data_IF_818914880897
#
_entry.id   IF_818914880897
#
_cell.length_a   1.000
_cell.length_b   1.000
_cell.length_c   1.000
_cell.angle_alpha   90.00
_cell.angle_beta   90.00
_cell.angle_gamma   90.00
#
_symmetry.space_group_name_H-M   'P 1'
#
loop_
_entity.id
_entity.type
_entity.pdbx_description
1 polymer ?
#
# COMPACT_ATOMS: atom_id res chain seq x y z
N UNK A 1 -16.74 24.73 71.42
CA UNK A 1 -16.32 23.27 71.30
C UNK A 1 -17.34 22.63 71.06
N UNK A 2 -18.70 22.92 71.97
CA UNK A 2 -19.78 22.20 71.62
C UNK A 2 -20.65 22.38 70.39
N UNK A 3 -20.97 23.72 69.96
CA UNK A 3 -21.61 24.14 69.11
C UNK A 3 -20.87 23.69 67.63
N UNK A 4 -20.05 23.37 66.88
CA UNK A 4 -19.00 22.81 65.54
C UNK A 4 -19.73 21.55 65.54
N UNK A 5 -19.74 20.52 66.87
CA UNK A 5 -20.10 19.14 66.54
C UNK A 5 -21.54 18.68 66.41
N UNK A 6 -22.48 19.85 66.29
CA UNK A 6 -24.03 20.01 66.49
C UNK A 6 -24.07 19.96 65.39
N UNK A 7 -23.42 20.98 64.44
CA UNK A 7 -23.32 21.51 63.21
C UNK A 7 -23.00 20.43 62.26
N UNK A 8 -21.99 19.36 62.33
CA UNK A 8 -21.27 18.52 61.58
C UNK A 8 -22.36 17.35 61.45
N UNK A 9 -22.77 16.58 62.48
CA UNK A 9 -23.98 15.94 62.98
C UNK A 9 -25.38 16.22 62.25
N UNK A 10 -25.67 17.50 61.93
CA UNK A 10 -26.52 17.70 61.72
C UNK A 10 -26.16 17.74 59.99
N UNK A 11 -25.34 18.73 59.39
CA UNK A 11 -24.76 18.17 58.20
C UNK A 11 -25.19 16.37 57.30
N UNK A 12 -24.18 16.05 57.82
CA UNK A 12 -24.26 14.64 57.59
C UNK A 12 -25.51 13.67 57.49
N UNK A 13 -26.51 14.22 58.62
CA UNK A 13 -27.48 13.66 58.48
C UNK A 13 -28.33 13.64 57.73
N UNK A 14 -28.60 15.27 56.71
CA UNK A 14 -29.11 15.75 56.02
C UNK A 14 -28.42 15.19 54.86
N UNK A 15 -27.75 14.90 54.13
CA UNK A 15 -26.49 14.24 53.37
C UNK A 15 -26.96 12.69 53.20
N UNK A 16 -27.10 12.38 54.28
CA UNK A 16 -27.64 10.62 54.61
C UNK A 16 -29.57 10.61 54.24
N UNK A 17 -30.16 11.53 54.62
CA UNK A 17 -31.32 11.41 54.52
C UNK A 17 -31.74 12.14 52.73
N UNK A 18 -30.95 13.12 51.96
CA UNK A 18 -31.28 13.61 51.02
C UNK A 18 -31.03 12.52 49.72
N UNK A 19 -29.99 11.57 50.44
CA UNK A 19 -29.41 10.51 49.53
C UNK A 19 -30.56 9.40 49.40
N UNK A 20 -31.07 8.62 51.00
CA UNK A 20 -32.16 8.16 50.98
C UNK A 20 -33.68 8.59 50.59
N UNK A 21 -33.46 9.67 50.44
CA UNK A 21 -34.53 10.36 49.48
C UNK A 21 -34.60 10.37 48.10
N UNK A 22 -33.57 10.66 47.82
CA UNK A 22 -33.15 10.54 46.33
C UNK A 22 -33.23 9.35 45.64
N UNK A 23 -32.66 7.95 46.47
CA UNK A 23 -32.60 6.87 46.36
C UNK A 23 -33.80 5.85 46.27
N UNK A 24 -35.16 6.57 46.92
CA UNK A 24 -36.76 5.97 46.93
C UNK A 24 -37.40 6.86 45.52
N UNK A 25 -36.90 7.97 45.01
CA UNK A 25 -37.19 8.19 44.23
C UNK A 25 -36.92 7.63 42.89
N UNK A 26 -35.31 7.60 42.88
CA UNK A 26 -34.75 6.50 41.92
C UNK A 26 -35.14 5.38 42.05
N UNK A 27 -35.97 4.73 42.77
CA UNK A 27 -36.11 3.47 43.00
C UNK A 27 -37.56 3.07 42.80
N UNK A 28 -38.47 4.20 42.64
CA UNK A 28 -39.71 4.09 42.15
C UNK A 28 -39.85 3.22 40.45
N UNK A 29 -41.05 2.57 40.49
CA UNK A 29 -40.90 1.47 39.60
C UNK A 29 -40.65 2.23 37.84
N UNK A 30 -41.31 3.32 38.00
CA UNK A 30 -41.02 4.45 36.62
C UNK A 30 -40.07 5.07 36.48
N UNK A 31 -39.08 5.86 37.49
CA UNK A 31 -37.81 5.63 37.49
C UNK A 31 -36.64 4.82 37.30
N UNK A 32 -36.52 3.48 37.88
CA UNK A 32 -36.19 2.21 37.14
C UNK A 32 -36.21 2.12 35.71
N UNK A 33 -37.68 1.70 35.37
CA UNK A 33 -38.04 1.85 33.91
C UNK A 33 -36.98 3.03 32.98
N UNK A 34 -37.14 4.63 33.10
CA UNK A 34 -36.23 5.10 32.56
C UNK A 34 -34.74 5.19 32.78
N UNK A 35 -34.16 4.70 33.51
CA UNK A 35 -33.06 5.04 33.67
C UNK A 35 -33.03 3.24 32.71
N UNK A 36 -33.54 2.62 32.82
CA UNK A 36 -33.34 1.30 32.13
C UNK A 36 -32.77 1.69 30.85
N UNK A 37 -34.12 2.06 30.24
CA UNK A 37 -34.36 2.73 28.81
C UNK A 37 -33.29 3.27 28.47
N UNK A 38 -32.81 4.36 29.09
CA UNK A 38 -31.65 5.32 29.24
C UNK A 38 -29.92 4.27 28.79
N UNK A 39 -29.73 3.28 29.80
CA UNK A 39 -28.62 2.95 29.91
C UNK A 39 -28.68 2.31 28.49
N UNK A 40 -29.76 1.64 28.25
CA UNK A 40 -29.93 0.78 26.91
C UNK A 40 -29.71 1.46 25.71
N UNK A 41 -30.35 2.65 25.58
CA UNK A 41 -29.88 3.62 24.66
C UNK A 41 -28.48 3.73 24.46
N UNK A 42 -28.16 3.87 25.86
CA UNK A 42 -26.42 4.15 25.79
C UNK A 42 -25.80 3.67 25.23
N UNK A 43 -26.12 1.90 26.17
CA UNK A 43 -24.95 0.88 25.32
C UNK A 43 -25.44 0.84 23.63
N UNK A 44 -26.35 0.62 23.23
CA UNK A 44 -26.49 1.07 21.50
C UNK A 44 -26.00 1.94 20.95
N UNK A 45 -25.94 3.32 21.69
CA UNK A 45 -25.43 4.02 20.88
C UNK A 45 -23.71 3.97 20.76
N UNK A 46 -23.18 3.63 21.85
CA UNK A 46 -22.18 3.08 22.68
C UNK A 46 -21.59 1.83 21.34
N UNK A 47 -22.14 0.99 21.08
CA UNK A 47 -21.98 -0.43 20.12
C UNK A 47 -21.95 0.36 18.44
N UNK A 48 -23.06 1.03 17.97
CA UNK A 48 -23.17 1.37 17.34
C UNK A 48 -21.65 2.90 16.59
N UNK A 49 -21.00 3.59 17.27
CA UNK A 49 -20.14 3.96 17.47
C UNK A 49 -18.65 2.70 17.36
N UNK A 50 -19.01 2.35 18.43
CA UNK A 50 -17.63 1.52 18.64
C UNK A 50 -17.90 0.41 17.13
N UNK A 51 -18.79 -0.20 16.87
CA UNK A 51 -18.80 -0.87 15.31
C UNK A 51 -18.65 0.13 14.06
N UNK A 52 -19.19 1.15 14.36
CA UNK A 52 -18.81 2.06 12.73
C UNK A 52 -17.89 2.78 12.74
N UNK A 53 -16.98 2.66 13.63
CA UNK A 53 -15.35 2.78 13.84
C UNK A 53 -14.43 1.68 13.45
N UNK A 54 -14.97 0.49 14.50
CA UNK A 54 -14.19 -0.60 13.51
C UNK A 54 -14.61 -1.24 12.15
N UNK A 55 -15.48 -0.72 11.75
CA UNK A 55 -15.58 -0.96 10.43
C UNK A 55 -15.01 0.16 9.57
N UNK A 56 -13.58 0.47 9.54
CA UNK A 56 -13.00 1.11 8.75
C UNK A 56 -13.14 1.00 7.44
N UNK A 57 -13.51 1.89 6.20
CA UNK A 57 -13.54 1.65 5.12
C UNK A 57 -12.31 1.63 4.76
N UNK A 58 -12.26 -0.02 4.40
CA UNK A 58 -11.11 -0.51 3.09
C UNK A 58 -11.51 -0.30 2.23
N UNK A 59 -11.34 1.39 1.58
CA UNK A 59 -11.19 1.50 0.08
C UNK A 59 -10.83 0.04 -0.63
N UNK A 60 -11.76 -0.38 -1.64
CA UNK A 60 -11.67 -1.44 -2.41
C UNK A 60 -9.92 -1.17 -3.36
N UNK A 61 -9.19 -2.08 -2.88
CA UNK A 61 -7.94 -1.58 -3.91
C UNK A 61 -8.36 -2.34 -5.18
N UNK A 62 -8.22 -1.35 -5.54
CA UNK A 62 -8.41 -1.88 -7.34
C UNK A 62 -7.54 -1.12 -8.44
N UNK A 63 -6.33 -0.57 -8.05
CA UNK A 63 -5.20 0.03 -8.84
C UNK A 63 -4.22 -0.56 -8.66
N UNK A 64 -3.64 -0.79 -10.28
CA UNK A 64 -2.38 -1.42 -10.84
C UNK A 64 -1.50 -0.02 -11.27
N UNK A 65 -0.27 -0.04 -10.38
CA UNK A 65 0.96 1.03 -10.60
C UNK A 65 1.83 0.67 -12.11
N UNK A 66 1.79 1.35 -12.62
CA UNK A 66 2.95 1.30 -13.43
C UNK A 66 4.17 1.99 -12.96
N UNK A 67 5.01 1.14 -12.49
CA UNK A 67 6.23 2.07 -11.58
C UNK A 67 7.65 1.54 -12.75
N UNK A 68 8.61 2.51 -12.76
CA UNK A 68 10.03 2.38 -13.50
C UNK A 68 10.93 3.23 -13.52
N UNK A 69 12.04 3.39 -13.78
CA UNK A 69 13.00 4.28 -13.88
C UNK A 69 12.25 5.11 -15.34
N UNK A 70 12.80 6.41 -16.11
CA UNK A 70 12.69 6.32 -16.93
C UNK A 70 13.20 5.83 -18.25
N UNK A 71 12.27 5.63 -19.46
CA UNK A 71 12.70 4.96 -20.76
C UNK A 71 12.35 3.46 -20.42
N UNK A 72 12.29 2.70 -19.05
CA UNK A 72 11.81 1.32 -19.05
C UNK A 72 10.20 0.84 -20.13
N UNK A 73 9.98 1.79 -20.85
CA UNK A 73 8.71 1.40 -21.06
C UNK A 73 7.49 1.01 -20.72
N UNK A 74 7.60 1.83 -19.56
CA UNK A 74 6.32 1.98 -19.01
C UNK A 74 4.74 2.49 -19.83
N UNK A 75 4.61 3.82 -20.56
CA UNK A 75 3.47 4.18 -21.49
C UNK A 75 3.54 3.04 -22.41
N UNK A 76 4.71 3.09 -23.14
CA UNK A 76 4.14 1.75 -24.20
C UNK A 76 3.81 0.55 -23.97
N UNK A 77 4.02 -0.39 -22.65
CA UNK A 77 3.49 -1.12 -22.52
C UNK A 77 2.04 -0.88 -21.42
N UNK A 78 1.58 0.67 -21.33
CA UNK A 78 0.54 0.59 -20.95
C UNK A 78 -0.81 0.84 -22.27
N UNK A 79 -0.20 1.17 -23.29
CA UNK A 79 -0.68 1.86 -24.22
C UNK A 79 -1.19 0.41 -24.79
N UNK A 80 -0.33 -0.94 -25.18
CA UNK A 80 -0.39 -1.88 -25.83
C UNK A 80 -0.82 -2.35 -25.12
N UNK A 81 -1.21 -2.65 -23.39
CA UNK A 81 -2.39 -3.54 -22.65
C UNK A 81 -3.61 -2.79 -23.08
N UNK A 82 -3.86 -1.50 -23.52
CA UNK A 82 -5.20 -1.17 -23.68
C UNK A 82 -5.49 -1.32 -25.36
N UNK A 83 -4.61 -0.85 -26.10
CA UNK A 83 -4.86 -0.84 -27.33
C UNK A 83 -4.31 -2.20 -28.24
N UNK A 84 -3.65 -2.88 -28.00
CA UNK A 84 -2.67 -3.86 -28.23
C UNK A 84 -1.70 -3.32 -29.59
N UNK A 85 -1.84 -1.85 -29.75
CA UNK A 85 -1.25 -1.43 -31.00
C UNK A 85 0.14 -0.44 -30.40
N UNK A 86 1.03 -0.62 -31.32
CA UNK A 86 2.08 0.14 -30.88
C UNK A 86 1.73 1.81 -30.91
N UNK A 87 2.01 2.55 -30.34
CA UNK A 87 2.01 4.04 -30.11
C UNK A 87 3.63 4.63 -29.90
N UNK A 88 3.96 5.49 -30.83
CA UNK A 88 5.41 6.20 -30.37
C UNK A 88 5.25 7.04 -29.52
N UNK A 89 5.80 6.92 -28.03
CA UNK A 89 5.59 7.85 -26.75
C UNK A 89 6.96 8.67 -26.60
N UNK A 90 6.44 9.35 -25.96
CA UNK A 90 7.84 10.52 -25.17
C UNK A 90 7.59 10.80 -24.13
N UNK A 91 8.15 11.42 -23.27
CA UNK A 91 8.37 10.74 -21.38
C UNK A 91 7.17 11.80 -20.94
N UNK A 92 6.50 11.19 -20.01
CA UNK A 92 5.26 11.62 -19.31
C UNK A 92 5.63 12.56 -18.44
N UNK A 93 5.01 13.47 -18.54
CA UNK A 93 4.84 14.53 -17.05
C UNK A 93 3.79 14.55 -16.82
N UNK A 94 2.62 14.14 -16.48
CA UNK A 94 1.65 13.64 -15.95
C UNK A 94 1.49 12.41 -15.65
N UNK A 95 0.35 12.09 -14.45
CA UNK A 95 0.15 10.59 -15.02
C UNK A 95 -0.98 10.39 -15.89
N UNK A 96 -1.00 8.64 -16.64
CA UNK A 96 -2.64 8.24 -17.30
C UNK A 96 -2.97 7.55 -16.13
N UNK A 97 -4.41 7.63 -16.18
CA UNK A 97 -5.64 6.34 -16.00
C UNK A 97 -6.24 6.05 -16.42
N UNK A 98 -6.39 4.85 -16.76
CA UNK A 98 -7.70 4.31 -17.26
C UNK A 98 -7.97 2.97 -16.78
N UNK A 99 -9.68 2.57 -16.82
CA UNK A 99 -10.17 1.26 -16.58
C UNK A 99 -9.93 0.64 -17.54
N UNK A 100 -9.00 -0.56 -16.78
CA UNK A 100 -8.73 -1.89 -17.71
C UNK A 100 -9.93 -2.95 -17.25
N UNK A 101 -10.31 -3.73 -18.63
CA UNK A 101 -11.31 -4.49 -17.92
C UNK A 101 -10.42 -5.71 -18.56
N UNK A 102 -10.53 -7.16 -17.98
CA UNK A 102 -9.63 -8.15 -17.53
C UNK A 102 -10.15 -8.85 -19.02
N UNK A 103 -9.92 -9.39 -20.23
CA UNK A 103 -10.56 -10.11 -20.95
C UNK A 103 -10.45 -11.76 -20.80
N UNK A 104 -10.51 -11.93 -18.98
CA UNK A 104 -11.38 -13.22 -18.64
C UNK A 104 -13.08 -12.81 -17.99
N UNK A 105 -13.26 -14.27 -18.30
CA UNK A 105 -14.79 -14.66 -18.24
C UNK A 105 -15.19 -14.10 -16.64
N UNK A 106 -14.72 -13.13 -15.99
CA UNK A 106 -14.73 -12.72 -14.15
C UNK A 106 -14.99 -11.86 -14.53
N UNK A 107 -15.09 -11.28 -15.82
CA UNK A 107 -15.29 -9.33 -15.88
C UNK A 107 -14.58 -8.60 -14.65
N UNK A 108 -13.51 -8.90 -14.22
CA UNK A 108 -12.53 -7.80 -13.13
C UNK A 108 -12.05 -6.79 -14.13
N UNK A 109 -12.53 -5.46 -12.85
CA UNK A 109 -12.21 -4.36 -13.79
C UNK A 109 -10.99 -3.66 -12.60
N UNK A 110 -9.77 -3.26 -13.17
CA UNK A 110 -8.82 -2.93 -12.22
C UNK A 110 -8.46 -1.17 -13.15
N UNK A 111 -8.25 -0.05 -12.66
CA UNK A 111 -7.75 0.91 -12.97
C UNK A 111 -5.73 1.03 -12.71
N UNK A 112 -5.83 0.91 -14.34
CA UNK A 112 -3.91 0.61 -14.66
C UNK A 112 -3.52 2.32 -14.67
N UNK A 113 -2.57 2.41 -13.91
CA UNK A 113 -2.05 3.68 -13.04
C UNK A 113 -0.71 3.94 -14.32
N UNK A 114 -0.16 4.35 -15.11
CA UNK A 114 1.05 5.13 -15.94
C UNK A 114 1.57 6.19 -14.95
N UNK A 115 2.98 5.76 -14.22
CA UNK A 115 3.07 7.07 -13.42
C UNK A 115 4.59 7.52 -14.26
N UNK A 116 4.76 8.42 -14.29
CA UNK A 116 5.83 9.19 -14.62
C UNK A 116 7.36 8.58 -14.29
N UNK A 117 8.46 8.49 -14.94
CA UNK A 117 9.68 7.72 -14.36
C UNK A 117 10.48 8.75 -13.83
N UNK A 118 10.42 10.09 -14.34
CA UNK A 118 11.22 10.91 -13.36
C UNK A 118 10.74 11.12 -11.92
N UNK A 119 12.14 11.63 -11.21
CA UNK A 119 12.02 11.49 -9.78
C UNK A 119 11.28 12.06 -9.17
N UNK A 120 11.07 13.57 -9.18
CA UNK A 120 10.24 14.98 -8.83
C UNK A 120 8.90 14.55 -9.14
N UNK A 121 8.29 14.17 -9.93
CA UNK A 121 6.99 13.94 -10.64
C UNK A 121 6.48 12.29 -9.63
N UNK A 122 7.04 10.97 -10.40
CA UNK A 122 7.54 9.73 -9.07
C UNK A 122 6.57 10.08 -7.64
N UNK A 123 6.72 10.81 -7.14
CA UNK A 123 6.73 10.75 -5.27
C UNK A 123 5.71 11.13 -5.33
N UNK A 124 5.14 12.58 -6.16
CA UNK A 124 3.54 13.10 -5.65
C UNK A 124 2.61 11.83 -5.87
N UNK A 125 3.02 11.28 -7.40
CA UNK A 125 2.13 10.09 -7.50
C UNK A 125 1.45 8.83 -6.93
N UNK A 126 3.05 8.53 -6.44
CA UNK A 126 3.12 7.28 -5.76
C UNK A 126 2.64 7.81 -4.44
N UNK A 127 2.89 8.45 -4.05
CA UNK A 127 2.23 8.73 -2.77
C UNK A 127 0.30 8.81 -2.96
N UNK A 128 0.09 9.18 -3.52
CA UNK A 128 -1.37 9.39 -3.97
C UNK A 128 -2.36 7.85 -4.26
N UNK A 129 -1.77 7.14 -5.15
CA UNK A 129 -2.28 5.93 -5.40
C UNK A 129 -1.80 4.55 -4.52
N UNK A 130 -0.91 4.86 -3.98
CA UNK A 130 -0.10 3.52 -3.28
C UNK A 130 -1.43 2.46 -2.23
N UNK A 131 -1.88 3.50 -1.54
CA UNK A 131 -2.81 3.48 -0.77
C UNK A 131 -4.23 2.51 -1.33
N UNK A 132 -4.73 2.55 -2.68
CA UNK A 132 -5.39 1.88 -3.32
C UNK A 132 -4.65 0.99 -4.52
N UNK A 133 -3.91 0.37 -4.08
CA UNK A 133 -2.66 -0.06 -4.94
C UNK A 133 -3.17 -1.71 -4.60
N UNK A 134 -3.91 -2.38 -5.59
CA UNK A 134 -3.93 -3.89 -5.50
C UNK A 134 -2.47 -4.55 -6.00
N UNK A 135 -1.25 -4.22 -6.50
CA UNK A 135 -0.32 -4.48 -7.56
C UNK A 135 0.51 -3.41 -8.18
N UNK A 136 1.51 -3.60 -8.13
CA UNK A 136 2.67 -3.03 -8.50
C UNK A 136 3.51 -3.38 -9.86
N UNK A 137 2.84 -2.96 -11.02
CA UNK A 137 3.81 -3.49 -12.15
C UNK A 137 4.78 -2.56 -12.04
N UNK A 138 6.11 -3.21 -11.96
CA UNK A 138 7.52 -2.22 -11.73
C UNK A 138 8.61 -2.85 -13.10
N UNK A 139 8.29 -1.84 -13.86
CA UNK A 139 9.04 -2.13 -15.43
C UNK A 139 10.18 -1.70 -15.09
N UNK A 140 11.28 -2.66 -15.94
CA UNK A 140 12.76 -2.48 -15.74
C UNK A 140 13.16 -3.06 -16.99
N UNK A 141 14.12 -1.77 -17.97
CA UNK A 141 14.89 -1.78 -19.14
C UNK A 141 15.69 -3.12 -19.19
N UNK A 142 15.78 -4.38 -19.50
CA UNK A 142 16.40 -5.59 -19.43
C UNK A 142 17.59 -5.32 -20.20
N UNK A 143 17.81 -4.34 -21.38
CA UNK A 143 19.06 -4.27 -22.08
C UNK A 143 20.05 -3.45 -21.82
N UNK A 144 19.58 -2.50 -20.83
CA UNK A 144 20.74 -1.63 -20.12
C UNK A 144 21.10 -1.46 -18.68
N UNK A 145 20.07 -2.93 -18.06
CA UNK A 145 19.96 -3.07 -16.73
C UNK A 145 21.13 -2.88 -15.76
N UNK A 146 22.38 -3.87 -16.59
CA UNK A 146 23.73 -3.62 -15.80
C UNK A 146 24.21 -2.10 -15.33
N UNK A 147 24.00 -1.40 -16.01
CA UNK A 147 24.04 0.07 -15.66
C UNK A 147 23.12 0.85 -14.91
N UNK A 148 22.11 0.58 -14.59
CA UNK A 148 20.68 1.06 -13.84
C UNK A 148 20.43 0.64 -12.81
N UNK A 149 20.77 -0.75 -12.46
CA UNK A 149 20.87 -2.01 -11.17
C UNK A 149 20.85 -0.88 -9.91
N UNK A 150 21.99 -0.02 -9.81
CA UNK A 150 21.50 0.42 -8.34
C UNK A 150 20.36 2.04 -8.45
N UNK A 151 20.11 2.46 -9.43
CA UNK A 151 18.65 3.06 -9.50
C UNK A 151 17.71 2.55 -9.46
N UNK A 152 17.69 1.33 -10.08
CA UNK A 152 16.63 0.49 -9.89
C UNK A 152 16.28 0.12 -8.90
N UNK A 153 17.34 -0.64 -8.03
CA UNK A 153 17.11 -1.19 -6.63
C UNK A 153 16.86 0.15 -5.82
N UNK A 154 17.31 1.14 -6.16
CA UNK A 154 17.12 2.34 -4.58
C UNK A 154 15.40 2.67 -5.09
N UNK A 155 15.34 2.78 -6.19
CA UNK A 155 13.90 3.22 -6.12
C UNK A 155 12.54 2.05 -5.76
N UNK A 156 13.54 0.73 -6.34
CA UNK A 156 12.74 -0.74 -5.61
C UNK A 156 12.75 -0.88 -4.07
N UNK A 157 13.62 -0.27 -3.58
CA UNK A 157 13.30 -0.16 -2.01
C UNK A 157 12.82 0.96 -1.50
N UNK A 158 12.93 1.74 -1.97
CA UNK A 158 11.95 2.96 -1.46
C UNK A 158 10.46 2.70 -1.30
N UNK A 159 10.21 2.12 -2.96
CA UNK A 159 8.56 1.40 -2.56
C UNK A 159 8.27 0.31 -1.46
N UNK A 160 9.62 -0.23 -1.30
CA UNK A 160 9.17 -1.86 -0.47
C UNK A 160 9.01 -1.58 0.93
N UNK A 161 10.13 -0.13 1.52
CA UNK A 161 9.96 -0.10 2.39
C UNK A 161 8.75 1.00 2.97
N UNK A 162 8.20 1.83 2.44
CA UNK A 162 7.17 2.15 2.95
C UNK A 162 6.07 1.89 3.25
N UNK A 163 6.05 2.21 4.23
CA UNK A 163 4.48 1.73 5.33
C UNK A 163 3.14 1.23 5.03
N UNK A 164 2.95 2.25 4.13
CA UNK A 164 1.59 1.95 3.58
C UNK A 164 1.41 0.83 2.46
N UNK A 165 2.93 0.41 1.63
CA UNK A 165 2.90 -0.30 0.73
C UNK A 165 2.86 -1.53 1.10
N UNK A 166 4.16 -1.61 2.37
CA UNK A 166 4.39 -2.82 3.22
C UNK A 166 3.02 -3.60 4.54
N UNK A 167 2.08 -2.61 4.57
CA UNK A 167 1.23 -3.22 5.34
C UNK A 167 0.14 -3.57 4.11
N UNK A 168 0.14 -3.16 3.15
CA UNK A 168 -1.26 -3.30 2.34
C UNK A 168 -0.79 -4.57 1.75
N UNK A 169 0.49 -5.00 1.29
CA UNK A 169 1.31 -5.60 0.61
C UNK A 169 0.58 -6.26 -0.72
N UNK A 170 0.65 -5.10 -1.67
CA UNK A 170 0.37 -5.18 -3.03
C UNK A 170 1.36 -6.37 -3.95
N UNK A 171 0.86 -7.13 -4.54
CA UNK A 171 1.24 -8.27 -5.54
C UNK A 171 1.99 -7.05 -6.81
N UNK A 172 3.87 -7.62 -6.06
CA UNK A 172 4.83 -7.34 -6.87
C UNK A 172 4.62 -7.96 -8.51
N UNK A 173 4.68 -7.37 -9.26
CA UNK A 173 5.21 -8.13 -10.58
C UNK A 173 5.83 -7.06 -11.22
N UNK A 174 7.68 -7.75 -11.35
CA UNK A 174 8.85 -7.14 -12.14
C UNK A 174 8.76 -7.45 -13.49
N UNK A 175 8.55 -6.17 -14.53
CA UNK A 175 8.37 -6.52 -15.67
C UNK A 175 10.03 -6.77 -16.52
N UNK A 176 10.41 -7.25 -16.47
CA UNK A 176 11.69 -7.16 -17.37
C UNK A 176 11.48 -7.31 -18.92
N UNK A 177 11.29 -5.85 -19.47
CA UNK A 177 11.13 -5.10 -20.49
C UNK A 177 12.44 -5.07 -21.37
N UNK A 178 11.88 -4.88 -23.23
CA UNK A 178 12.75 -4.74 -23.90
C UNK A 178 13.41 -6.16 -23.93
N UNK A 179 12.47 -7.24 -24.02
CA UNK A 179 13.58 -8.69 -24.10
C UNK A 179 13.51 -8.86 -25.84
N UNK A 180 12.98 -7.95 -26.58
CA UNK A 180 13.74 -7.72 -28.10
C UNK A 180 14.78 -7.51 -28.37
N UNK A 181 15.61 -6.91 -27.49
CA UNK A 181 17.12 -6.40 -27.69
C UNK A 181 17.81 -7.35 -27.48
N UNK A 182 18.55 -8.10 -27.96
CA UNK A 182 19.50 -9.31 -28.14
C UNK A 182 20.70 -8.99 -26.46
N UNK A 183 20.79 -7.98 -26.06
CA UNK A 183 21.55 -7.84 -24.99
C UNK A 183 20.72 -7.72 -23.75
N UNK A 184 19.24 -7.66 -24.01
CA UNK A 184 18.24 -7.98 -22.73
C UNK A 184 18.85 -9.23 -21.77
N UNK A 185 18.52 -8.90 -20.43
CA UNK A 185 18.74 -9.85 -19.49
C UNK A 185 17.45 -10.19 -19.15
N UNK A 186 17.63 -11.95 -18.83
CA UNK A 186 16.49 -12.46 -18.36
C UNK A 186 16.07 -12.37 -17.02
N UNK A 187 15.33 -12.46 -16.75
CA UNK A 187 14.14 -12.33 -15.63
C UNK A 187 14.87 -12.97 -13.94
N UNK A 188 15.36 -14.02 -14.04
CA UNK A 188 16.00 -14.58 -13.36
C UNK A 188 17.60 -13.86 -13.50
N UNK A 189 18.11 -12.94 -13.80
CA UNK A 189 19.93 -12.71 -13.53
C UNK A 189 19.31 -11.44 -13.23
N UNK A 190 17.69 -10.58 -13.84
CA UNK A 190 17.60 -8.93 -12.64
C UNK A 190 17.03 -9.44 -11.28
N UNK A 191 16.18 -10.67 -11.11
CA UNK A 191 16.13 -10.89 -9.35
C UNK A 191 17.26 -11.40 -8.89
N UNK A 192 18.35 -11.88 -8.88
CA UNK A 192 19.81 -12.42 -8.48
C UNK A 192 20.58 -10.77 -8.20
N UNK A 193 20.42 -9.88 -9.48
CA UNK A 193 20.95 -8.77 -9.21
C UNK A 193 20.57 -7.86 -8.47
N UNK A 194 18.70 -7.67 -8.34
CA UNK A 194 18.51 -6.82 -7.42
C UNK A 194 17.92 -7.83 -6.32
N UNK A 195 18.13 -8.76 -5.76
CA UNK A 195 18.37 -9.49 -4.40
C UNK A 195 19.98 -8.85 -3.79
N UNK A 196 20.57 -8.88 -4.67
CA UNK A 196 22.09 -8.34 -3.64
C UNK A 196 22.09 -7.12 -3.90
N UNK A 197 21.39 -6.11 -4.61
CA UNK A 197 22.12 -4.71 -4.34
C UNK A 197 21.05 -4.17 -3.50
N UNK A 198 19.75 -5.13 -3.06
CA UNK A 198 18.60 -4.78 -1.75
C UNK A 198 19.25 -4.94 -0.77
N UNK A 199 19.93 -5.93 -0.55
CA UNK A 199 20.86 -6.65 0.47
C UNK A 199 21.94 -5.59 1.05
N UNK A 200 22.56 -4.98 -0.18
CA UNK A 200 23.58 -3.95 0.34
C UNK A 200 22.69 -2.32 0.97
N UNK A 201 21.86 -2.61 0.05
CA UNK A 201 20.99 -0.91 0.32
C UNK A 201 20.26 -1.16 1.64
N UNK A 202 19.79 -2.65 2.26
CA UNK A 202 19.23 -2.43 3.57
C UNK A 202 20.27 -2.71 4.89
N UNK A 203 21.77 -2.97 4.31
CA UNK A 203 22.70 -3.04 5.58
C UNK A 203 23.28 -1.43 5.74
N UNK A 204 23.40 -0.79 4.34
CA UNK A 204 23.55 0.44 4.38
C UNK A 204 22.72 1.90 5.33
N UNK A 205 21.50 1.53 5.00
CA UNK A 205 20.38 2.35 5.75
C UNK A 205 20.25 1.96 6.91
N UNK A 206 20.43 0.64 7.11
CA UNK A 206 20.24 0.57 8.72
C UNK A 206 21.21 0.93 9.50
N UNK A 207 22.78 0.91 8.90
CA UNK A 207 23.87 1.25 9.60
C UNK A 207 24.10 2.84 9.66
N UNK A 208 23.78 3.72 9.20
CA UNK A 208 23.30 5.02 8.88
C UNK A 208 22.48 5.77 9.97
N UNK A 209 21.12 4.75 10.16
CA UNK A 209 20.23 5.04 10.80
C UNK A 209 20.75 4.98 12.10
N UNK A 210 21.68 3.84 12.43
CA UNK A 210 22.48 3.94 14.16
C UNK A 210 23.54 4.56 14.33
N UNK A 211 23.72 6.00 13.47
CA UNK A 211 24.58 6.88 13.67
C UNK A 211 24.35 8.00 13.87
N UNK A 212 22.38 8.39 13.85
CA UNK A 212 21.81 9.84 14.34
C UNK A 212 21.02 8.65 15.02
N UNK A 213 20.86 9.65 16.28
CA UNK A 213 19.88 9.28 17.01
C UNK A 213 18.96 10.97 17.04
N UNK A 214 18.27 10.37 15.99
CA UNK A 214 17.10 11.41 15.42
C UNK A 214 16.33 10.35 14.48
N UNK A 215 14.89 10.77 15.13
CA UNK A 215 13.83 9.72 14.16
C UNK A 215 13.61 10.42 13.01
N UNK A 216 13.91 9.70 11.95
CA UNK A 216 13.31 10.73 10.97
C UNK A 216 12.64 9.23 9.63
N UNK A 217 11.39 9.51 10.27
CA UNK A 217 10.28 8.43 9.09
C UNK A 217 10.57 7.19 8.89
N UNK A 218 9.33 6.26 9.41
CA UNK A 218 8.80 4.87 9.36
C UNK A 218 9.30 4.34 7.81
N UNK A 219 10.72 3.89 7.46
CA UNK A 219 10.95 2.82 6.86
C UNK A 219 10.90 1.45 7.52
N UNK A 220 10.44 0.76 6.74
CA UNK A 220 10.06 -1.02 7.39
C UNK A 220 11.14 -1.73 6.93
N UNK A 221 11.85 -2.52 7.40
CA UNK A 221 12.77 -3.15 7.67
C UNK A 221 12.72 -4.20 6.44
N UNK A 222 13.58 -4.54 5.24
CA UNK A 222 13.48 -5.01 4.36
C UNK A 222 13.60 -6.63 4.68
N UNK A 223 12.54 -7.39 4.77
CA UNK A 223 13.20 -8.80 4.02
C UNK A 223 13.60 -9.55 5.84
N UNK A 224 14.35 -10.60 6.25
CA UNK A 224 14.33 -10.80 7.36
C UNK A 224 15.75 -10.30 8.07
N UNK A 225 15.94 -10.27 9.65
CA UNK A 225 17.87 -10.29 9.76
C UNK A 225 18.20 -11.32 10.28
N UNK A 226 19.57 -10.94 9.53
CA UNK A 226 20.38 -12.07 9.73
C UNK A 226 20.55 -13.41 8.34
N UNK A 227 20.19 -12.76 7.66
CA UNK A 227 19.73 -14.16 6.56
C UNK A 227 20.37 -12.85 4.90
N UNK A 228 20.86 -13.33 3.86
CA UNK A 228 20.71 -11.79 2.73
C UNK A 228 19.44 -12.11 2.22
N UNK A 229 19.19 -10.78 1.73
CA UNK A 229 17.75 -10.90 1.56
C UNK A 229 17.44 -11.39 -0.10
N UNK A 230 16.03 -11.70 0.35
CA UNK A 230 15.69 -12.79 -0.96
C UNK A 230 13.83 -12.31 -1.21
N UNK A 231 14.06 -12.33 -2.49
CA UNK A 231 12.16 -11.64 -2.68
C UNK A 231 11.42 -12.74 -1.75
N UNK A 232 11.59 -13.79 -1.87
CA UNK A 232 10.56 -14.79 -1.42
C UNK A 232 10.10 -14.45 0.17
N UNK A 233 11.25 -13.70 1.24
CA UNK A 233 10.83 -13.34 2.28
C UNK A 233 10.11 -12.16 2.79
N UNK A 234 9.27 -11.36 1.45
CA UNK A 234 8.42 -10.33 1.42
C UNK A 234 7.14 -10.91 1.75
N UNK A 235 6.04 -10.46 2.55
CA UNK A 235 4.87 -10.59 2.50
C UNK A 235 4.12 -10.65 1.41
N UNK A 236 3.63 -9.71 0.19
CA UNK A 236 3.38 -9.82 -0.52
C UNK A 236 3.90 -10.90 -1.94
N UNK A 237 3.05 -11.24 -2.95
CA UNK A 237 3.61 -11.90 -3.63
C UNK A 237 4.33 -11.05 -4.83
N UNK A 238 5.50 -11.85 -4.88
CA UNK A 238 6.36 -11.36 -6.34
C UNK A 238 6.72 -11.84 -7.24
N UNK A 239 6.68 -11.34 -8.13
CA UNK A 239 6.79 -12.72 -9.44
C UNK A 239 7.65 -11.55 -10.49
N UNK A 240 8.64 -12.02 -11.42
CA UNK A 240 9.22 -12.09 -12.67
C UNK A 240 8.59 -11.97 -13.79
N UNK A 241 8.75 -11.47 -14.66
CA UNK A 241 8.08 -11.82 -15.94
C UNK A 241 9.30 -11.16 -16.86
N UNK A 242 9.25 -11.76 -18.18
CA UNK A 242 9.76 -11.61 -19.62
C UNK A 242 9.01 -10.82 -20.00
N UNK A 243 8.85 -9.55 -21.25
CA UNK A 243 8.18 -9.04 -21.94
C UNK A 243 8.71 -8.02 -23.15
N UNK A 244 8.11 -7.69 -23.82
CA UNK A 244 8.47 -6.65 -25.01
C UNK A 244 7.17 -6.10 -25.25
N UNK A 245 6.99 -4.91 -25.00
CA UNK A 245 6.37 -3.94 -25.38
C UNK A 245 6.42 -3.75 -27.01
N UNK A 246 7.24 -3.67 -27.44
CA UNK A 246 7.89 -3.10 -28.94
C UNK A 246 7.69 -4.73 -30.00
N UNK A 247 7.84 -6.04 -29.39
CA UNK A 247 8.05 -7.04 -30.09
C UNK A 247 9.27 -7.26 -30.90
N UNK A 248 9.26 -8.81 -31.21
CA UNK A 248 10.70 -9.04 -32.19
C UNK A 248 10.38 -8.35 -33.74
N UNK A 249 9.61 -7.60 -34.06
CA UNK A 249 8.78 -7.27 -35.73
C UNK A 249 8.77 -5.86 -35.64
N UNK A 250 9.20 -5.40 -34.70
CA UNK A 250 9.49 -3.64 -34.60
C UNK A 250 8.11 -3.17 -34.29
N UNK A 251 7.94 -1.97 -34.33
CA UNK A 251 7.02 -1.02 -34.71
C UNK A 251 5.77 -1.34 -35.11
N UNK A 252 5.21 -2.47 -36.23
CA UNK A 252 4.69 -2.91 -36.96
C UNK A 252 3.84 -4.24 -36.67
N UNK A 253 4.96 -4.91 -35.80
CA UNK A 253 4.65 -5.77 -34.84
C UNK A 253 3.69 -6.30 -33.64
N UNK A 254 3.45 -7.26 -33.56
CA UNK A 254 2.46 -7.83 -31.75
C UNK A 254 3.53 -7.55 -30.87
N UNK A 255 3.16 -7.39 -29.89
CA UNK A 255 3.83 -7.12 -28.51
C UNK A 255 4.07 -8.43 -27.92
N UNK A 256 4.61 -8.56 -27.30
CA UNK A 256 5.08 -10.02 -26.22
C UNK A 256 5.10 -9.69 -24.80
N UNK A 257 3.45 -9.86 -24.56
CA UNK A 257 3.17 -9.21 -23.57
C UNK A 257 1.99 -10.65 -22.79
N UNK A 258 2.33 -11.85 -23.21
CA UNK A 258 1.36 -12.96 -23.04
C UNK A 258 1.20 -13.06 -21.90
N UNK A 259 2.66 -13.00 -21.26
CA UNK A 259 2.75 -13.76 -19.79
C UNK A 259 2.65 -12.60 -18.75
N UNK A 260 2.67 -11.39 -19.23
CA UNK A 260 1.89 -10.30 -18.18
C UNK A 260 0.72 -10.15 -18.34
N UNK A 261 -0.21 -10.35 -19.66
CA UNK A 261 -1.59 -10.48 -19.02
C UNK A 261 -1.78 -10.98 -18.10
N UNK A 262 -1.80 -12.43 -18.64
CA UNK A 262 -1.83 -13.90 -17.63
C UNK A 262 -1.34 -13.58 -16.04
N UNK A 263 -0.32 -12.99 -15.85
CA UNK A 263 0.25 -12.14 -14.05
C UNK A 263 -0.88 -11.60 -13.57
N UNK A 264 -1.36 -10.77 -14.78
CA UNK A 264 -2.65 -9.51 -14.40
C UNK A 264 -3.97 -10.32 -14.42
N UNK A 265 -4.14 -11.32 -14.65
CA UNK A 265 -5.73 -11.76 -14.63
C UNK A 265 -5.61 -12.25 -13.20
N UNK A 266 -4.70 -12.47 -12.71
CA UNK A 266 -4.56 -13.68 -11.56
C UNK A 266 -4.67 -12.34 -10.48
N UNK A 267 -4.45 -11.20 -10.58
CA UNK A 267 -4.57 -10.19 -9.33
C UNK A 267 -5.81 -9.89 -8.86
#
# INVERSE_FOLDING_TARGET
MEEHKLHEDLEDFSEEQLMESFMREVLSEEAVFIIGVLVALALVILTIVFFGNFWGSSKARNAVLLLGLCDSGKTLLFTRLLLGTFVRTQTSITENSTTYKSKDDRGSSWTLIDVPGHESLRVQIVEKYKAVAQAILFVVDSSIFQKEVRDVAEFLYSILTDNIVAKNAPTLVVACNKQDISMAKSAKLIQQQLEKELNTLRLTRSAALSSQDGAVGGSVYLGKKGKDFEFSQLPNRVEFIECSALGSKGEDGDADIHTLENCLTKI
#
